data_IF_619910603069
#
_entry.id   IF_619910603069
#
_cell.length_a   1.000
_cell.length_b   1.000
_cell.length_c   1.000
_cell.angle_alpha   90.00
_cell.angle_beta   90.00
_cell.angle_gamma   90.00
#
_symmetry.space_group_name_H-M   'P 1'
#
loop_
_entity.id
_entity.type
_entity.pdbx_description
1 polymer ?
#
# COMPACT_ATOMS: atom_id res chain seq x y z
N UNK A 1 20.51 -40.15 14.65
CA UNK A 1 19.03 -39.15 15.63
C UNK A 1 19.98 -38.34 16.22
N UNK A 2 19.88 -37.08 15.72
CA UNK A 2 19.06 -36.51 16.70
C UNK A 2 17.53 -35.87 15.49
N UNK A 3 16.55 -36.13 16.12
CA UNK A 3 15.40 -35.62 15.11
C UNK A 3 15.50 -34.04 15.14
N UNK A 4 15.71 -33.35 14.09
CA UNK A 4 15.81 -31.81 13.62
C UNK A 4 13.63 -31.67 14.08
N UNK A 5 13.87 -30.84 15.31
CA UNK A 5 12.30 -30.21 14.82
C UNK A 5 12.43 -29.06 14.40
N UNK A 6 11.18 -29.20 13.26
CA UNK A 6 11.08 -28.22 12.33
C UNK A 6 9.01 -27.53 12.89
N UNK A 7 9.65 -26.33 13.54
CA UNK A 7 8.53 -25.35 13.96
C UNK A 7 7.71 -25.09 12.57
N UNK A 8 6.17 -25.21 12.75
CA UNK A 8 5.43 -25.57 11.84
C UNK A 8 4.85 -24.18 11.98
N UNK A 9 5.33 -23.38 12.52
CA UNK A 9 4.33 -22.05 12.66
C UNK A 9 5.38 -20.45 11.94
N UNK A 10 6.09 -20.99 11.16
CA UNK A 10 6.63 -19.79 9.71
C UNK A 10 6.23 -19.35 8.96
N UNK A 11 4.83 -20.10 8.33
CA UNK A 11 4.28 -20.44 7.34
C UNK A 11 3.19 -19.40 7.33
N UNK A 12 3.11 -18.12 8.18
CA UNK A 12 1.44 -17.33 7.79
C UNK A 12 2.07 -15.59 7.78
N UNK A 13 3.00 -15.87 6.89
CA UNK A 13 3.35 -14.05 6.05
C UNK A 13 2.79 -14.15 4.90
N UNK A 14 2.55 -15.47 4.29
CA UNK A 14 2.32 -15.21 3.13
C UNK A 14 1.12 -15.58 2.43
N UNK A 15 0.29 -14.30 2.62
CA UNK A 15 -1.19 -14.02 1.76
C UNK A 15 -1.53 -12.78 1.58
N UNK A 16 -0.23 -11.94 1.10
CA UNK A 16 -0.26 -10.88 0.07
C UNK A 16 -0.32 -11.39 -1.48
N UNK A 17 -1.87 -11.47 -1.87
CA UNK A 17 -2.13 -11.50 -3.32
C UNK A 17 -1.37 -10.75 -4.25
N UNK A 18 -0.47 -12.03 -4.85
CA UNK A 18 0.56 -12.06 -5.56
C UNK A 18 0.21 -12.21 -7.26
N UNK A 19 -0.62 -11.81 -8.17
CA UNK A 19 -0.84 -12.13 -9.43
C UNK A 19 0.08 -13.19 -9.98
N UNK A 20 -0.49 -14.28 -10.64
CA UNK A 20 0.28 -15.49 -11.20
C UNK A 20 1.07 -14.48 -12.39
N UNK A 21 2.52 -15.09 -12.97
CA UNK A 21 3.24 -14.29 -13.25
C UNK A 21 4.26 -12.91 -13.22
N UNK A 22 3.74 -12.85 -12.12
CA UNK A 22 4.54 -11.98 -11.50
C UNK A 22 6.31 -12.24 -10.90
N UNK A 23 7.16 -12.45 -11.90
CA UNK A 23 8.81 -12.52 -10.99
C UNK A 23 9.75 -11.38 -10.54
N UNK A 24 10.23 -11.02 -10.06
CA UNK A 24 11.34 -10.40 -9.36
C UNK A 24 11.96 -9.13 -10.70
N UNK A 25 11.27 -10.10 -11.60
CA UNK A 25 12.04 -9.20 -13.08
C UNK A 25 11.49 -8.41 -13.56
N UNK A 26 9.64 -8.56 -13.40
CA UNK A 26 8.60 -8.42 -13.89
C UNK A 26 8.50 -6.69 -13.66
N UNK A 27 8.59 -5.66 -14.65
CA UNK A 27 8.55 -4.29 -14.98
C UNK A 27 7.02 -3.60 -14.90
N UNK A 28 6.50 -3.04 -13.71
CA UNK A 28 4.64 -2.96 -14.22
C UNK A 28 4.80 -0.98 -14.36
N UNK A 29 3.73 -0.77 -15.47
CA UNK A 29 3.93 0.39 -16.17
C UNK A 29 2.90 0.85 -14.90
N UNK A 30 3.21 2.21 -13.99
CA UNK A 30 2.50 2.84 -12.95
C UNK A 30 1.98 4.52 -14.13
N UNK A 31 1.08 4.79 -13.52
CA UNK A 31 0.07 6.34 -14.38
C UNK A 31 -0.14 6.89 -12.62
N UNK A 32 0.48 8.12 -13.19
CA UNK A 32 0.11 8.98 -12.30
C UNK A 32 -1.06 10.03 -13.00
N UNK A 33 -2.13 10.54 -12.44
CA UNK A 33 -2.65 11.70 -13.42
C UNK A 33 -2.41 12.52 -12.62
N UNK A 34 -1.89 13.97 -13.15
CA UNK A 34 -1.74 15.20 -13.04
C UNK A 34 -2.45 16.00 -13.69
N UNK A 35 -2.88 17.22 -13.58
CA UNK A 35 -3.07 18.40 -14.73
C UNK A 35 -2.02 18.68 -14.97
N UNK A 36 -1.99 19.88 -16.01
CA UNK A 36 -1.21 20.81 -16.76
C UNK A 36 0.05 21.41 -15.96
N UNK A 37 -0.54 22.46 -14.83
CA UNK A 37 -0.01 22.93 -14.22
C UNK A 37 1.75 22.00 -13.08
N UNK A 38 0.87 20.94 -12.86
CA UNK A 38 1.70 20.12 -12.15
C UNK A 38 3.14 19.23 -12.80
N UNK A 39 2.48 19.12 -14.45
CA UNK A 39 3.00 18.57 -14.81
C UNK A 39 4.28 19.54 -15.14
N UNK A 40 4.03 20.90 -15.31
CA UNK A 40 5.01 21.85 -15.76
C UNK A 40 5.83 21.98 -14.73
N UNK A 41 5.08 22.17 -14.01
CA UNK A 41 6.08 22.45 -12.50
C UNK A 41 7.36 20.90 -12.62
N UNK A 42 6.78 19.88 -12.70
CA UNK A 42 8.15 18.84 -12.46
C UNK A 42 8.79 18.64 -13.51
N UNK A 43 8.75 19.39 -14.54
CA UNK A 43 9.70 19.40 -15.74
C UNK A 43 10.73 20.51 -15.99
N UNK A 44 10.12 21.49 -15.01
CA UNK A 44 10.99 22.60 -14.16
C UNK A 44 11.73 22.84 -13.30
N UNK A 45 11.43 21.41 -11.91
CA UNK A 45 11.89 21.13 -10.86
C UNK A 45 12.61 20.40 -10.90
N UNK A 46 12.57 19.12 -12.02
CA UNK A 46 12.89 17.59 -11.68
C UNK A 46 12.13 17.17 -10.23
N UNK A 47 11.12 17.41 -10.12
CA UNK A 47 10.98 17.13 -8.55
C UNK A 47 9.47 16.51 -8.58
N UNK A 48 9.05 15.76 -8.30
CA UNK A 48 7.91 15.57 -7.99
C UNK A 48 7.14 16.13 -6.62
N UNK A 49 6.16 16.79 -6.85
CA UNK A 49 5.56 17.35 -5.36
C UNK A 49 4.26 16.31 -4.61
N UNK A 50 4.40 16.76 -3.79
CA UNK A 50 3.59 15.24 -2.53
C UNK A 50 2.70 16.41 -1.75
N UNK A 51 1.50 16.07 -1.78
CA UNK A 51 0.35 16.77 -0.82
C UNK A 51 0.46 16.39 0.36
N UNK A 52 0.48 17.52 1.84
CA UNK A 52 0.89 16.76 2.95
C UNK A 52 -0.85 16.40 3.58
N UNK A 53 -0.47 15.45 4.21
CA UNK A 53 -2.40 14.65 4.42
C UNK A 53 -3.13 15.35 4.96
N UNK A 54 -2.56 16.65 6.02
CA UNK A 54 -3.49 17.57 6.40
C UNK A 54 -3.75 18.95 5.10
N UNK A 55 -3.43 18.81 4.55
CA UNK A 55 -4.08 19.61 3.21
C UNK A 55 -5.03 19.22 2.43
N UNK A 56 -5.72 17.66 2.82
CA UNK A 56 -6.66 17.62 1.61
C UNK A 56 -7.97 17.46 1.77
N UNK A 57 -9.09 17.90 1.02
CA UNK A 57 -10.25 18.50 1.37
C UNK A 57 -10.88 17.30 2.22
N UNK A 58 -10.84 15.99 2.28
CA UNK A 58 -11.32 14.91 3.20
C UNK A 58 -10.57 15.34 4.72
N UNK A 59 -11.15 15.27 5.22
CA UNK A 59 -11.09 15.23 6.55
C UNK A 59 -10.67 13.70 7.35
N UNK A 60 -10.95 12.74 6.64
CA UNK A 60 -10.65 11.41 7.18
C UNK A 60 -9.55 10.89 6.47
N UNK A 61 -9.10 11.55 5.45
CA UNK A 61 -8.02 11.14 4.54
C UNK A 61 -6.81 10.48 5.89
N UNK A 62 -6.14 9.59 5.83
CA UNK A 62 -5.48 9.16 6.46
C UNK A 62 -5.78 8.76 7.92
N UNK A 63 -6.56 8.63 8.76
CA UNK A 63 -7.19 8.04 9.61
C UNK A 63 -8.19 6.82 9.42
N UNK A 64 -7.83 6.16 10.71
CA UNK A 64 -9.02 5.20 10.98
C UNK A 64 -10.13 5.46 11.22
N UNK A 65 -11.23 4.87 10.58
CA UNK A 65 -12.82 4.95 11.26
C UNK A 65 -12.53 4.16 12.63
N UNK A 66 -13.80 4.21 13.93
CA UNK A 66 -13.94 3.59 14.73
C UNK A 66 -14.09 1.79 14.82
N UNK A 67 -14.63 1.09 13.49
CA UNK A 67 -15.02 0.04 13.70
C UNK A 67 -13.39 -0.65 12.96
N UNK A 68 -12.41 -0.17 12.31
CA UNK A 68 -11.34 -0.10 12.04
C UNK A 68 -9.90 -0.59 13.20
N UNK A 69 -10.98 1.06 14.49
CA UNK A 69 -9.58 0.93 15.21
C UNK A 69 -9.81 -0.25 16.36
N UNK A 70 -11.14 -0.67 16.23
CA UNK A 70 -11.85 -2.12 17.19
C UNK A 70 -11.27 -3.54 16.62
N UNK A 71 -11.49 -3.81 14.95
CA UNK A 71 -10.48 -4.39 14.22
C UNK A 71 -9.49 -4.38 14.39
N UNK A 72 -8.40 -3.26 14.88
CA UNK A 72 -6.89 -3.89 14.89
C UNK A 72 -6.71 -3.75 16.33
N UNK A 73 -7.29 -3.68 16.95
CA UNK A 73 -7.30 -3.79 18.83
C UNK A 73 -6.73 -5.42 19.00
N UNK A 74 -8.24 -5.46 18.07
CA UNK A 74 -8.37 -7.88 17.90
C UNK A 74 -7.62 -8.10 17.10
N UNK A 75 -6.86 -7.55 16.05
CA UNK A 75 -5.95 -8.45 15.87
C UNK A 75 -4.55 -8.26 16.53
N UNK A 76 -4.23 -7.34 17.38
CA UNK A 76 -3.03 -7.91 18.36
C UNK A 76 -3.25 -8.73 18.68
N UNK A 77 -1.90 -9.51 19.17
CA UNK A 77 -1.34 -10.43 20.09
C UNK A 77 -2.57 -10.35 21.63
N UNK A 78 -2.77 -11.25 21.96
CA UNK A 78 -3.92 -11.13 23.63
C UNK A 78 -2.61 -10.09 24.49
N UNK A 79 -1.56 -10.30 24.66
CA UNK A 79 -0.54 -9.68 25.85
C UNK A 79 -0.91 -7.68 25.75
N UNK A 80 -1.41 -7.53 24.20
CA UNK A 80 -1.34 -5.90 23.85
C UNK A 80 -2.74 -5.95 23.45
N UNK A 81 -3.88 -6.51 23.21
CA UNK A 81 -4.90 -6.39 22.98
C UNK A 81 -6.01 -5.41 23.64
N UNK A 82 -5.79 -3.75 23.23
CA UNK A 82 -6.25 -2.94 24.40
C UNK A 82 -6.89 -2.12 23.19
N UNK A 83 -8.17 -1.71 23.08
CA UNK A 83 -9.19 -0.72 22.75
C UNK A 83 -8.06 0.58 22.84
N UNK A 84 -8.22 1.02 23.74
CA UNK A 84 -7.33 2.40 24.31
C UNK A 84 -6.04 2.53 23.70
N UNK A 85 -5.33 1.49 23.83
CA UNK A 85 -3.77 1.46 23.29
C UNK A 85 -4.23 2.19 21.72
N UNK A 86 -5.01 1.28 20.82
CA UNK A 86 -5.14 1.38 19.62
C UNK A 86 -6.11 2.38 19.46
N UNK A 87 -6.69 3.21 19.95
CA UNK A 87 -7.35 4.93 20.00
C UNK A 87 -5.90 5.55 20.37
N UNK A 88 -5.48 5.54 21.01
CA UNK A 88 -3.78 6.55 21.41
C UNK A 88 -3.24 6.80 20.33
N UNK A 89 -2.77 5.44 19.40
CA UNK A 89 -2.12 5.10 18.55
C UNK A 89 -3.14 5.81 16.86
N UNK A 90 -4.05 5.61 17.29
CA UNK A 90 -4.99 6.86 16.03
C UNK A 90 -5.12 8.03 16.11
N UNK A 91 -4.96 8.52 17.38
CA UNK A 91 -4.70 10.06 17.81
C UNK A 91 -3.61 10.12 17.59
N UNK A 92 -2.36 9.84 17.25
CA UNK A 92 -1.25 10.03 17.07
C UNK A 92 -1.26 10.05 16.16
N UNK A 93 -2.04 9.28 14.58
CA UNK A 93 -1.60 9.18 13.16
C UNK A 93 -2.33 10.75 12.90
N UNK A 94 -3.58 11.43 13.47
CA UNK A 94 -3.96 12.11 13.46
C UNK A 94 -2.87 13.42 13.65
N UNK A 95 -1.83 13.38 14.67
CA UNK A 95 -1.37 14.64 15.09
C UNK A 95 -0.06 14.28 13.86
N UNK A 96 0.28 13.38 13.13
CA UNK A 96 1.35 12.59 12.35
C UNK A 96 0.79 13.41 10.84
N UNK A 97 -0.68 13.87 10.34
CA UNK A 97 -0.47 13.88 9.32
C UNK A 97 0.06 15.56 8.46
N UNK A 98 1.08 16.08 9.65
CA UNK A 98 1.84 16.95 8.87
C UNK A 98 3.19 16.56 8.53
N UNK A 99 3.65 15.13 8.78
CA UNK A 99 5.08 14.51 8.07
C UNK A 99 4.48 13.38 7.35
N UNK A 100 2.96 13.30 7.06
CA UNK A 100 2.34 12.38 6.13
C UNK A 100 2.33 13.14 4.93
N UNK A 101 2.94 12.78 3.24
CA UNK A 101 2.34 13.10 2.21
C UNK A 101 2.40 11.61 1.51
N UNK A 102 1.27 12.33 0.42
CA UNK A 102 0.16 11.29 -0.13
C UNK A 102 0.69 11.49 -1.73
N UNK A 103 0.57 10.37 -2.29
CA UNK A 103 0.44 10.26 -3.99
C UNK A 103 -0.73 9.77 -4.76
N UNK A 104 -1.33 9.80 -5.34
CA UNK A 104 -2.26 8.78 -6.10
C UNK A 104 -1.27 8.17 -7.57
N UNK A 105 -1.85 6.74 -6.95
CA UNK A 105 -0.83 5.93 -8.52
C UNK A 105 -2.11 5.28 -9.27
N UNK A 106 -2.10 4.71 -10.22
CA UNK A 106 -3.09 3.70 -10.99
C UNK A 106 -1.67 3.17 -11.32
N UNK A 107 -2.26 1.67 -11.41
CA UNK A 107 -1.39 0.40 -11.74
C UNK A 107 -2.61 0.02 -13.28
N UNK A 108 -1.39 0.36 -14.35
CA UNK A 108 -2.39 -0.45 -15.84
C UNK A 108 -2.68 -1.86 -15.47
N UNK A 109 -4.12 -2.17 -15.50
CA UNK A 109 -4.77 -3.52 -15.93
C UNK A 109 -3.88 -4.02 -17.16
N UNK A 110 -2.49 -4.95 -16.85
CA UNK A 110 -2.32 -5.74 -18.26
C UNK A 110 -3.11 -7.30 -17.45
N UNK A 111 -3.88 -7.73 -18.42
CA UNK A 111 -3.89 -9.12 -17.87
C UNK A 111 -2.97 -9.96 -18.34
N UNK A 112 -2.19 -10.74 -17.12
CA UNK A 112 -1.65 -11.87 -17.30
C UNK A 112 -2.51 -13.16 -17.61
N UNK A 113 -2.54 -13.23 -18.81
CA UNK A 113 -3.18 -14.31 -19.56
C UNK A 113 -2.77 -14.76 -20.48
N UNK A 114 -1.36 -15.53 -20.74
CA UNK A 114 -0.41 -16.23 -21.52
C UNK A 114 0.09 -14.81 -22.81
N UNK A 115 1.02 -15.23 -22.93
CA UNK A 115 1.82 -15.51 -24.48
C UNK A 115 1.47 -16.61 -25.10
N UNK A 116 0.38 -16.36 -25.99
CA UNK A 116 0.28 -17.11 -27.39
C UNK A 116 0.64 -16.33 -28.08
N UNK A 117 1.22 -16.66 -28.75
CA UNK A 117 2.09 -16.28 -30.05
C UNK A 117 1.16 -16.68 -30.74
N UNK A 118 0.29 -15.79 -31.71
CA UNK A 118 0.19 -16.24 -33.08
C UNK A 118 0.21 -15.33 -33.70
N UNK A 119 1.14 -14.71 -34.48
CA UNK A 119 1.74 -14.52 -35.88
C UNK A 119 0.52 -13.15 -36.61
N UNK A 120 1.22 -12.07 -36.93
CA UNK A 120 1.87 -11.16 -37.54
C UNK A 120 2.24 -12.04 -38.88
N UNK A 121 1.39 -12.89 -39.37
CA UNK A 121 1.87 -13.00 -41.13
C UNK A 121 0.28 -12.36 -41.72
N UNK A 122 0.59 -11.20 -42.67
CA UNK A 122 -0.34 -11.00 -43.35
C UNK A 122 -1.16 -11.88 -44.60
#
# INVERSE_FOLDING_TARGET
MPTSETNPDATQCEKWWVPEGVTESTSFKIWRYMDLAKYISLLQTKSIRLTRADLFEDPYEGLYNEPTIEANANIAPPSLRSIELARDFSRKLEGDKKSTFINCWHWNNRRICGDVEALFKQ
#
